data_IF_653633970359
#
_entry.id   IF_653633970359
#
_cell.length_a   1.000
_cell.length_b   1.000
_cell.length_c   1.000
_cell.angle_alpha   90.00
_cell.angle_beta   90.00
_cell.angle_gamma   90.00
#
_symmetry.space_group_name_H-M   'P 1'
#
loop_
_entity.id
_entity.type
_entity.pdbx_description
1 polymer ?
#
# COMPACT_ATOMS: atom_id res chain seq x y z
N UNK A 1 21.68 -12.86 -12.71
CA UNK A 1 20.66 -13.70 -12.65
C UNK A 1 19.05 -12.95 -12.36
N UNK A 2 18.25 -12.50 -13.00
CA UNK A 2 16.99 -11.52 -12.16
C UNK A 2 16.37 -13.11 -11.43
N UNK A 3 16.61 -13.01 -10.17
CA UNK A 3 16.08 -14.03 -9.53
C UNK A 3 14.38 -13.83 -10.00
N UNK A 4 14.12 -15.73 -9.79
CA UNK A 4 12.18 -15.58 -9.88
C UNK A 4 11.78 -15.43 -8.69
N UNK A 5 10.54 -15.56 -8.40
CA UNK A 5 9.42 -15.67 -7.56
C UNK A 5 10.24 -16.50 -6.37
N UNK A 6 10.01 -16.52 -5.42
CA UNK A 6 10.38 -17.31 -3.92
C UNK A 6 9.39 -17.12 -2.86
N UNK A 7 8.43 -17.95 -3.01
CA UNK A 7 7.28 -18.03 -1.73
C UNK A 7 7.64 -18.32 -0.97
N UNK A 8 8.63 -19.00 -0.29
CA UNK A 8 9.64 -19.78 0.92
C UNK A 8 10.33 -18.10 1.50
N UNK A 9 10.34 -17.19 0.37
CA UNK A 9 10.19 -15.92 1.07
C UNK A 9 9.32 -15.28 2.20
N UNK A 10 8.42 -15.57 1.80
CA UNK A 10 7.03 -15.10 2.20
C UNK A 10 6.73 -15.72 3.72
N UNK A 11 6.85 -17.22 3.57
CA UNK A 11 6.41 -18.00 4.60
C UNK A 11 6.54 -17.45 6.39
N UNK A 12 7.71 -16.50 6.36
CA UNK A 12 7.70 -15.92 7.83
C UNK A 12 6.63 -14.67 7.86
N UNK A 13 5.85 -14.98 7.20
CA UNK A 13 4.82 -13.51 7.36
C UNK A 13 3.55 -13.93 6.80
N UNK A 14 3.53 -14.87 6.04
CA UNK A 14 2.04 -15.31 6.07
C UNK A 14 2.20 -16.93 6.14
N UNK A 15 1.50 -17.43 7.49
CA UNK A 15 1.33 -18.86 7.64
C UNK A 15 0.18 -19.36 5.97
N UNK A 16 0.25 -20.43 5.75
CA UNK A 16 -0.46 -21.37 5.01
C UNK A 16 -0.54 -20.44 3.34
N UNK A 17 0.46 -20.22 3.12
CA UNK A 17 0.77 -19.09 1.69
C UNK A 17 0.61 -20.04 0.05
N UNK A 18 -0.10 -19.95 -0.51
CA UNK A 18 0.07 -20.90 -1.58
C UNK A 18 -0.13 -19.87 -3.01
N UNK A 19 0.60 -20.58 -4.04
CA UNK A 19 0.48 -19.70 -5.53
C UNK A 19 -0.59 -20.29 -6.24
N UNK A 20 -1.35 -19.45 -6.61
CA UNK A 20 -2.48 -19.65 -7.66
C UNK A 20 -2.23 -19.69 -8.88
N UNK A 21 -2.03 -20.68 -9.73
CA UNK A 21 -1.94 -20.67 -10.80
C UNK A 21 -3.31 -20.70 -11.60
N UNK A 22 -4.74 -20.96 -11.74
CA UNK A 22 -5.60 -21.23 -12.23
C UNK A 22 -6.48 -19.44 -11.77
N UNK A 23 -6.16 -18.73 -11.84
CA UNK A 23 -6.97 -17.77 -11.47
C UNK A 23 -8.05 -16.96 -12.32
N UNK A 24 -8.00 -17.03 -13.67
CA UNK A 24 -8.97 -17.14 -14.69
C UNK A 24 -10.84 -17.69 -14.09
N UNK A 25 -10.15 -18.53 -13.39
CA UNK A 25 -11.56 -19.05 -12.90
C UNK A 25 -12.13 -18.86 -11.57
N UNK A 26 -11.28 -18.10 -11.35
CA UNK A 26 -11.68 -17.04 -9.45
C UNK A 26 -12.70 -16.08 -9.99
N UNK A 27 -13.93 -16.50 -9.50
CA UNK A 27 -14.53 -14.77 -9.74
C UNK A 27 -14.63 -14.16 -8.38
N UNK A 28 -14.18 -14.08 -7.25
CA UNK A 28 -13.71 -13.22 -5.71
C UNK A 28 -12.40 -12.29 -6.30
N UNK A 29 -11.63 -12.21 -8.02
CA UNK A 29 -10.92 -11.07 -7.68
C UNK A 29 -11.66 -10.45 -9.02
N UNK A 30 -10.54 -9.06 -8.58
CA UNK A 30 -11.12 -8.23 -9.96
C UNK A 30 -11.16 -9.03 -11.45
N UNK A 31 -11.71 -8.38 -12.23
CA UNK A 31 -10.96 -8.87 -13.68
C UNK A 31 -9.84 -7.64 -14.19
N UNK A 32 -9.54 -6.86 -13.31
CA UNK A 32 -8.23 -5.67 -13.59
C UNK A 32 -6.98 -7.03 -13.04
N UNK A 33 -6.98 -7.68 -11.95
CA UNK A 33 -6.08 -8.50 -11.33
C UNK A 33 -5.91 -9.40 -12.45
N UNK A 34 -6.88 -9.88 -12.77
CA UNK A 34 -6.72 -11.04 -14.20
C UNK A 34 -6.09 -11.19 -15.19
N UNK A 35 -6.17 -9.30 -15.67
CA UNK A 35 -5.27 -8.20 -16.62
C UNK A 35 -4.03 -8.19 -16.60
N UNK A 36 -3.47 -7.99 -15.10
CA UNK A 36 -2.24 -7.34 -14.76
C UNK A 36 -1.52 -8.77 -14.86
N UNK A 37 -2.09 -10.07 -14.15
CA UNK A 37 -1.39 -11.05 -14.14
C UNK A 37 -1.48 -11.74 -15.65
N UNK A 38 -2.37 -11.29 -16.66
CA UNK A 38 -1.78 -12.07 -18.05
C UNK A 38 -0.80 -11.04 -18.48
N UNK A 39 -0.47 -9.85 -18.43
CA UNK A 39 0.71 -8.95 -18.67
C UNK A 39 1.74 -9.41 -18.24
N UNK A 40 2.03 -9.22 -16.81
CA UNK A 40 3.01 -10.24 -15.89
C UNK A 40 3.47 -11.52 -16.38
N UNK A 41 2.55 -12.68 -16.47
CA UNK A 41 3.04 -13.58 -17.29
C UNK A 41 3.60 -13.74 -18.63
N UNK A 42 3.18 -12.25 -19.07
CA UNK A 42 3.57 -12.55 -20.74
C UNK A 42 5.35 -10.93 -20.74
N UNK A 43 6.01 -10.97 -19.73
CA UNK A 43 6.73 -10.20 -19.24
C UNK A 43 6.62 -9.16 -19.90
N UNK A 44 5.63 -7.93 -19.84
CA UNK A 44 5.01 -6.73 -20.46
C UNK A 44 5.06 -5.69 -19.02
N UNK A 45 6.25 -5.72 -18.24
CA UNK A 45 6.02 -4.81 -16.91
C UNK A 45 5.53 -3.08 -17.37
N UNK A 46 6.11 -2.79 -18.68
CA UNK A 46 5.19 -1.73 -19.03
C UNK A 46 3.74 -1.31 -19.10
N UNK A 47 3.16 -2.88 -19.67
CA UNK A 47 1.86 -2.55 -19.07
C UNK A 47 0.94 -3.05 -18.16
N UNK A 48 1.85 -3.39 -17.61
CA UNK A 48 1.27 -3.37 -15.72
C UNK A 48 1.62 -1.72 -15.15
N UNK A 49 2.88 -1.77 -15.02
CA UNK A 49 2.74 0.27 -15.53
C UNK A 49 1.54 1.12 -15.95
N UNK A 50 1.08 1.02 -16.62
CA UNK A 50 -0.10 1.56 -18.13
C UNK A 50 -1.36 1.16 -17.38
N UNK A 51 -1.53 0.25 -17.09
CA UNK A 51 -2.40 -0.26 -16.21
C UNK A 51 -2.67 0.41 -15.00
N UNK A 52 -2.03 0.52 -14.08
CA UNK A 52 -2.03 1.31 -12.46
C UNK A 52 -2.16 2.82 -13.10
N UNK A 53 -1.11 3.78 -13.97
CA UNK A 53 -1.39 4.88 -14.49
C UNK A 53 -2.61 5.13 -14.94
N UNK A 54 -3.53 4.33 -14.91
CA UNK A 54 -4.79 4.88 -15.98
C UNK A 54 -5.94 4.73 -14.46
N UNK A 55 -5.35 4.15 -13.38
CA UNK A 55 -6.30 4.21 -12.09
C UNK A 55 -5.74 4.96 -11.46
N UNK A 56 -4.38 5.63 -11.04
CA UNK A 56 -3.88 6.40 -10.33
C UNK A 56 -2.59 7.14 -11.32
N UNK A 57 -2.50 8.69 -11.48
CA UNK A 57 -2.15 8.79 -12.39
C UNK A 57 -0.46 9.28 -11.90
N UNK A 58 -0.61 9.90 -10.21
CA UNK A 58 0.20 10.87 -9.57
C UNK A 58 1.40 9.52 -8.92
N UNK A 59 1.60 8.17 -9.23
CA UNK A 59 2.64 7.67 -8.91
C UNK A 59 3.60 7.46 -9.67
N UNK A 60 4.16 8.53 -10.77
CA UNK A 60 5.07 8.66 -11.84
C UNK A 60 6.53 7.62 -11.08
N UNK A 61 6.65 8.02 -10.21
CA UNK A 61 8.05 7.36 -9.86
C UNK A 61 7.63 5.90 -9.76
N UNK A 62 6.99 5.24 -9.09
CA UNK A 62 6.59 3.59 -9.43
C UNK A 62 6.42 3.27 -10.03
N UNK A 63 5.65 3.72 -11.42
CA UNK A 63 5.56 3.61 -12.72
C UNK A 63 6.80 3.01 -13.53
N UNK A 64 7.99 4.26 -13.60
CA UNK A 64 9.51 4.27 -14.34
C UNK A 64 9.77 2.88 -13.53
N UNK A 65 9.68 3.13 -12.17
CA UNK A 65 10.39 1.86 -11.24
C UNK A 65 10.39 0.35 -11.72
N UNK A 66 8.65 0.29 -11.89
CA UNK A 66 8.28 -1.43 -12.62
C UNK A 66 8.64 -1.60 -14.08
N UNK A 67 8.73 -0.43 -14.72
CA UNK A 67 9.28 -0.89 -15.97
C UNK A 67 10.34 -1.63 -16.23
N UNK A 68 11.40 -1.40 -15.74
CA UNK A 68 12.85 -2.08 -15.52
C UNK A 68 13.32 -2.77 -14.47
N UNK A 69 12.13 -2.94 -13.35
CA UNK A 69 12.89 -4.01 -11.76
C UNK A 69 11.39 -4.95 -11.63
N UNK A 70 10.07 -4.59 -12.21
CA UNK A 70 9.30 -5.47 -12.37
C UNK A 70 9.72 -6.69 -12.70
N UNK A 71 9.96 -7.71 -11.94
CA UNK A 71 10.39 -9.12 -12.54
C UNK A 71 9.21 -9.92 -12.33
N UNK A 72 8.04 -9.99 -11.62
CA UNK A 72 7.00 -10.78 -11.84
C UNK A 72 5.72 -10.21 -10.64
N UNK A 73 4.92 -11.00 -11.31
CA UNK A 73 3.42 -10.71 -10.16
C UNK A 73 2.75 -12.01 -10.23
N UNK A 74 2.39 -12.33 -8.91
CA UNK A 74 2.11 -13.88 -8.62
C UNK A 74 0.69 -13.50 -7.51
N UNK A 75 -0.25 -14.26 -8.05
CA UNK A 75 -1.94 -14.41 -7.17
C UNK A 75 -1.27 -15.24 -6.23
N UNK A 76 -1.63 -15.30 -5.21
CA UNK A 76 -1.19 -16.07 -3.79
C UNK A 76 -2.36 -16.42 -3.17
N UNK A 77 -3.01 -17.14 -2.30
CA UNK A 77 -3.83 -17.08 -1.40
C UNK A 77 -3.29 -17.85 0.02
N UNK A 78 -4.10 -16.59 0.86
CA UNK A 78 -3.57 -16.87 2.02
C UNK A 78 -4.56 -17.80 2.68
N UNK A 79 -5.10 -18.76 3.58
CA UNK A 79 -5.51 -19.51 4.65
C UNK A 79 -5.51 -19.31 5.98
N UNK A 80 -6.89 -18.61 6.24
CA UNK A 80 -7.28 -18.57 8.00
C UNK A 80 -8.36 -19.18 8.59
N UNK A 81 -8.12 -20.40 9.00
CA UNK A 81 -8.92 -21.15 8.91
C UNK A 81 -9.78 -21.53 8.17
N UNK A 82 -10.85 -21.77 7.84
CA UNK A 82 -12.15 -21.71 6.85
C UNK A 82 -12.00 -20.30 5.59
N UNK A 83 -11.40 -18.96 6.17
CA UNK A 83 -11.59 -17.98 4.94
C UNK A 83 -10.12 -18.35 4.01
N UNK A 84 -10.58 -18.13 3.09
CA UNK A 84 -9.18 -17.97 1.85
C UNK A 84 -9.70 -16.75 1.59
N UNK A 85 -8.71 -15.81 1.31
CA UNK A 85 -8.44 -14.66 0.98
C UNK A 85 -6.77 -15.03 -0.12
N UNK A 86 -7.24 -13.71 -0.87
CA UNK A 86 -6.14 -13.79 -2.25
C UNK A 86 -5.64 -12.01 -2.23
N UNK A 87 -4.25 -12.10 -2.67
CA UNK A 87 -3.45 -11.16 -2.92
C UNK A 87 -2.50 -11.29 -4.03
N UNK A 88 -2.03 -10.10 -4.66
CA UNK A 88 -0.94 -10.04 -5.44
C UNK A 88 0.00 -9.88 -4.52
N UNK A 89 1.25 -10.70 -5.36
CA UNK A 89 2.73 -10.11 -4.80
C UNK A 89 3.54 -9.45 -6.09
N UNK A 90 3.48 -8.47 -5.97
CA UNK A 90 4.54 -7.73 -6.84
C UNK A 90 5.95 -8.40 -6.63
N UNK A 91 6.79 -8.64 -7.81
CA UNK A 91 8.38 -8.63 -7.48
C UNK A 91 9.53 -8.13 -7.85
N UNK A 92 9.86 -7.55 -7.34
CA UNK A 92 10.22 -5.85 -7.75
C UNK A 92 12.28 -6.45 -7.05
N UNK A 93 12.81 -5.92 -8.31
CA UNK A 93 14.48 -6.21 -8.54
C UNK A 93 15.03 -5.14 -7.70
N UNK A 94 15.60 -5.12 -6.39
CA UNK A 94 16.13 -3.96 -6.13
C UNK A 94 18.01 -3.77 -6.62
N UNK A 95 17.99 -2.89 -6.79
CA UNK A 95 19.83 -2.78 -7.01
C UNK A 95 20.54 -2.57 -6.39
N UNK A 96 20.10 -1.56 -5.88
CA UNK A 96 20.80 -0.37 -4.13
C UNK A 96 20.84 -1.75 -3.37
N UNK A 97 19.88 -2.55 -2.77
CA UNK A 97 19.57 -3.48 -2.09
C UNK A 97 20.32 -4.91 -2.19
N UNK A 98 20.56 -5.27 -3.64
CA UNK A 98 20.71 -6.40 -4.39
C UNK A 98 20.02 -7.66 -3.85
N UNK A 99 18.36 -7.34 -3.60
CA UNK A 99 18.06 -8.41 -2.90
C UNK A 99 16.21 -7.96 -3.96
N UNK A 100 15.61 -8.88 -3.87
CA UNK A 100 14.17 -8.96 -4.02
C UNK A 100 12.94 -8.40 -3.27
N UNK A 101 12.58 -7.34 -3.24
CA UNK A 101 11.46 -7.02 -2.34
C UNK A 101 10.10 -7.28 -2.94
N UNK A 102 9.53 -8.08 -2.02
CA UNK A 102 7.72 -8.38 -2.21
C UNK A 102 7.08 -7.31 -1.93
N UNK A 103 6.06 -6.60 -2.53
CA UNK A 103 4.65 -5.82 -2.21
C UNK A 103 3.69 -6.46 -2.65
N UNK A 104 2.53 -6.56 -1.35
CA UNK A 104 1.47 -7.21 -1.45
C UNK A 104 0.58 -6.35 -1.83
N UNK A 105 -0.70 -6.55 -2.33
CA UNK A 105 -1.78 -5.72 -2.97
C UNK A 105 -2.96 -6.84 -1.93
N UNK A 106 -3.58 -6.21 -1.30
CA UNK A 106 -4.91 -7.39 -0.96
C UNK A 106 -6.10 -6.96 -2.06
N UNK A 107 -6.71 -8.26 -2.16
CA UNK A 107 -8.45 -7.97 -2.96
C UNK A 107 -9.14 -6.87 -2.15
N UNK A 108 -9.36 -6.02 -3.10
CA UNK A 108 -10.45 -5.15 -2.70
C UNK A 108 -12.27 -5.37 -2.32
N UNK A 109 -12.51 -6.81 -2.97
CA UNK A 109 -13.52 -7.36 -2.72
C UNK A 109 -13.15 -8.42 -1.73
N UNK A 110 -12.66 -8.28 -0.82
CA UNK A 110 -12.61 -8.99 0.31
C UNK A 110 -12.11 -7.71 1.48
N UNK A 111 -12.11 -6.55 0.75
CA UNK A 111 -11.29 -5.50 2.60
C UNK A 111 -12.55 -5.30 3.73
N UNK A 112 -11.71 -5.59 4.31
CA UNK A 112 -12.38 -5.08 5.63
C UNK A 112 -11.91 -3.44 6.17
N UNK A 113 -12.60 -2.93 6.74
CA UNK A 113 -12.73 -1.42 7.33
C UNK A 113 -12.29 -1.15 8.40
N UNK A 114 -10.98 -0.63 8.67
CA UNK A 114 -11.01 -0.41 10.58
C UNK A 114 -12.14 0.53 10.75
N UNK A 115 -13.25 0.13 11.97
CA UNK A 115 -13.87 0.65 12.59
C UNK A 115 -14.03 2.12 12.45
N UNK A 116 -12.59 2.53 13.45
CA UNK A 116 -12.30 3.78 13.43
C UNK A 116 -12.52 4.55 12.11
N UNK A 117 -11.73 3.87 11.05
CA UNK A 117 -12.09 4.74 9.84
C UNK A 117 -12.97 5.02 9.22
N UNK A 118 -14.40 3.93 9.25
CA UNK A 118 -15.36 3.25 8.71
C UNK A 118 -16.25 4.72 8.71
N UNK A 119 -16.28 5.70 9.54
CA UNK A 119 -17.30 7.03 9.22
C UNK A 119 -16.87 8.19 8.57
N UNK A 120 -15.38 7.85 8.32
CA UNK A 120 -14.96 8.66 7.13
C UNK A 120 -14.73 8.46 5.74
N UNK A 121 -14.99 7.13 5.77
CA UNK A 121 -14.45 5.99 4.19
C UNK A 121 -14.97 7.12 3.21
N UNK A 122 -16.53 7.23 2.81
CA UNK A 122 -17.37 8.10 2.16
C UNK A 122 -16.47 9.49 1.89
N UNK A 123 -15.83 9.77 2.68
CA UNK A 123 -15.25 11.01 2.86
C UNK A 123 -13.65 11.02 2.22
N UNK A 124 -12.79 9.79 1.84
CA UNK A 124 -11.58 10.07 0.83
C UNK A 124 -11.72 10.61 -0.39
N UNK A 125 -10.53 11.32 -0.50
CA UNK A 125 -10.45 11.60 -1.78
C UNK A 125 -10.51 10.58 -2.90
N UNK A 126 -11.34 11.13 -4.29
CA UNK A 126 -11.33 10.27 -5.59
C UNK A 126 -10.09 9.43 -5.53
N UNK A 127 -9.45 9.74 -5.83
CA UNK A 127 -7.64 8.91 -6.18
C UNK A 127 -8.16 7.59 -5.23
N UNK A 128 -8.10 8.24 -3.68
CA UNK A 128 -7.99 6.92 -2.78
C UNK A 128 -8.72 5.89 -2.92
N UNK A 129 -10.03 6.53 -2.94
CA UNK A 129 -10.85 5.39 -3.28
C UNK A 129 -10.71 4.55 -4.78
N UNK A 130 -10.43 5.48 -5.98
CA UNK A 130 -10.04 4.43 -6.56
C UNK A 130 -8.89 3.52 -6.80
N UNK A 131 -7.77 3.95 -5.55
CA UNK A 131 -6.94 2.97 -5.63
C UNK A 131 -7.47 1.48 -4.41
N UNK A 132 -8.22 1.94 -3.42
CA UNK A 132 -8.36 1.00 -3.11
C UNK A 132 -9.34 -0.15 -3.51
N UNK A 133 -10.45 0.51 -4.50
CA UNK A 133 -10.92 0.11 -5.82
C UNK A 133 -10.03 -0.77 -6.68
N UNK A 134 -8.95 -1.11 -6.58
CA UNK A 134 -8.64 -1.40 -7.27
C UNK A 134 -7.25 -2.20 -6.15
N UNK A 135 -6.94 -2.20 -5.76
CA UNK A 135 -6.11 -2.68 -4.47
C UNK A 135 -6.39 -2.09 -3.43
N UNK A 136 -6.19 -3.33 -2.17
CA UNK A 136 -6.30 -2.99 -0.98
C UNK A 136 -4.97 -3.19 0.06
N UNK A 137 -4.63 -1.80 -0.23
CA UNK A 137 -3.34 -1.67 0.13
C UNK A 137 -2.43 -2.30 -0.87
N UNK A 138 -0.81 -1.39 -1.00
CA UNK A 138 -0.05 -2.26 -1.38
C UNK A 138 1.11 -1.54 -0.96
N UNK A 139 1.86 -2.36 0.26
CA UNK A 139 2.65 -2.32 0.76
C UNK A 139 4.39 -3.84 0.97
N UNK A 140 5.08 -3.02 1.12
CA UNK A 140 6.51 -3.95 1.38
C UNK A 140 5.57 -4.78 2.40
N UNK A 141 6.22 -6.69 2.04
CA UNK A 141 6.05 -7.72 3.41
C UNK A 141 6.87 -7.64 4.16
N UNK A 142 8.01 -7.71 4.43
CA UNK A 142 9.06 -7.91 5.52
C UNK A 142 8.45 -6.91 6.43
N UNK A 143 8.94 -5.33 6.10
CA UNK A 143 8.81 -4.52 6.76
C UNK A 143 7.54 -3.77 6.96
N UNK A 144 5.94 -4.35 6.37
CA UNK A 144 5.08 -4.01 6.69
C UNK A 144 4.58 -2.31 6.24
N UNK A 145 5.16 -1.87 5.63
CA UNK A 145 5.48 -0.84 5.32
C UNK A 145 6.03 -0.29 3.66
N UNK A 146 6.45 1.59 3.67
CA UNK A 146 6.49 2.01 2.07
C UNK A 146 5.95 1.38 0.81
N UNK A 147 4.31 1.99 1.55
CA UNK A 147 3.08 1.59 0.43
C UNK A 147 2.47 1.98 1.09
N UNK A 148 0.70 2.17 0.61
CA UNK A 148 -0.37 2.33 0.98
C UNK A 148 -0.63 1.12 1.82
N UNK A 149 -1.51 1.69 2.90
CA UNK A 149 -1.88 0.51 4.21
C UNK A 149 -2.96 0.05 4.01
N UNK A 150 -3.55 -1.72 4.08
CA UNK A 150 -4.57 -2.05 3.98
C UNK A 150 -5.76 -1.37 4.99
N UNK A 151 -7.13 -1.14 4.25
CA UNK A 151 -8.10 -0.31 4.79
C UNK A 151 -8.58 -1.05 6.11
N UNK A 152 -8.17 -1.92 6.63
CA UNK A 152 -8.71 -2.42 8.12
C UNK A 152 -7.36 -2.26 9.21
N UNK A 153 -6.00 -1.98 8.73
CA UNK A 153 -5.01 -1.44 9.43
C UNK A 153 -5.00 0.19 9.29
N UNK A 154 -5.42 1.19 8.61
CA UNK A 154 -5.77 2.69 8.98
C UNK A 154 -6.64 2.71 9.86
N UNK A 155 -5.49 3.55 10.77
CA UNK A 155 -6.27 3.67 11.96
C UNK A 155 -6.11 5.08 12.65
N UNK A 156 -6.75 5.89 13.36
CA UNK A 156 -6.17 7.29 13.59
C UNK A 156 -4.74 7.40 14.78
N UNK A 157 -4.15 8.12 14.55
CA UNK A 157 -2.42 8.87 15.51
C UNK A 157 -3.30 8.34 16.96
N UNK A 158 -4.32 8.80 17.50
CA UNK A 158 -4.60 8.84 18.74
C UNK A 158 -4.54 7.53 19.46
N UNK A 159 -4.84 6.35 18.34
CA UNK A 159 -4.64 4.89 18.63
C UNK A 159 -3.50 4.21 19.63
N UNK A 160 -1.91 5.22 19.06
CA UNK A 160 -1.02 5.39 19.58
C UNK A 160 -0.30 6.17 20.27
N UNK A 161 0.60 5.71 21.72
CA UNK A 161 1.34 6.77 22.40
C UNK A 161 2.69 7.05 22.00
N UNK A 162 2.64 8.42 21.28
CA UNK A 162 3.67 9.29 20.94
C UNK A 162 4.73 10.29 21.99
N UNK A 163 5.71 9.18 22.34
CA UNK A 163 6.46 9.96 23.12
C UNK A 163 6.80 11.56 22.91
N UNK A 164 6.63 11.89 21.48
CA UNK A 164 7.16 13.20 21.29
C UNK A 164 6.10 14.62 21.78
N UNK A 165 4.84 13.97 22.05
CA UNK A 165 3.76 15.05 22.15
C UNK A 165 4.45 15.75 23.22
N UNK A 166 5.06 14.96 24.44
CA UNK A 166 5.36 15.72 25.53
C UNK A 166 6.70 16.92 25.14
N UNK A 167 7.37 16.97 23.82
CA UNK A 167 8.38 18.11 23.43
C UNK A 167 7.51 18.82 23.00
N UNK A 168 6.44 18.73 22.21
CA UNK A 168 5.77 19.42 21.28
C UNK A 168 4.67 20.40 21.67
N UNK A 169 5.24 22.29 21.29
CA UNK A 169 4.71 22.94 21.92
C UNK A 169 3.52 23.43 20.58
N UNK A 170 2.31 23.35 20.48
CA UNK A 170 1.17 23.95 20.06
C UNK A 170 0.81 22.79 18.87
N UNK A 171 0.00 21.93 18.78
CA UNK A 171 0.21 20.97 17.76
C UNK A 171 -1.48 21.31 17.30
N UNK A 172 -1.58 21.65 15.95
CA UNK A 172 -2.76 21.54 15.33
C UNK A 172 -3.41 20.44 14.18
N UNK A 173 -2.96 19.52 14.71
CA UNK A 173 -3.50 18.47 14.03
C UNK A 173 -4.13 17.66 15.46
N UNK A 174 -5.48 17.25 14.83
CA UNK A 174 -6.30 16.64 15.75
C UNK A 174 -5.88 14.96 15.56
N UNK A 175 -5.40 14.10 16.21
CA UNK A 175 -5.26 12.86 16.07
C UNK A 175 -5.89 11.96 16.49
N UNK A 176 -7.37 12.69 16.89
CA UNK A 176 -8.26 11.17 16.44
C UNK A 176 -9.33 11.57 15.32
N UNK A 177 -8.70 12.41 14.45
CA UNK A 177 -9.12 12.86 13.27
C UNK A 177 -8.22 12.60 12.16
N UNK A 178 -6.82 12.42 12.66
CA UNK A 178 -5.68 11.95 11.47
C UNK A 178 -5.15 10.49 11.52
N UNK A 179 -5.18 10.01 10.48
CA UNK A 179 -5.61 8.38 9.94
C UNK A 179 -3.77 8.63 9.15
N UNK A 180 -3.28 7.10 9.56
CA UNK A 180 -2.01 6.79 8.76
C UNK A 180 -2.69 5.75 7.65
N UNK A 181 -2.29 6.34 6.46
CA UNK A 181 -2.37 5.71 5.37
C UNK A 181 -1.24 4.73 4.93
N UNK A 182 0.46 5.22 5.53
CA UNK A 182 1.25 4.95 4.94
C UNK A 182 2.49 5.08 6.18
N UNK A 183 2.99 4.20 6.56
CA UNK A 183 4.72 4.22 7.22
C UNK A 183 5.79 3.57 6.31
N UNK A 184 7.01 4.82 6.65
CA UNK A 184 8.28 4.26 6.74
C UNK A 184 8.81 3.23 7.18
N UNK A 185 8.41 2.54 7.92
CA UNK A 185 8.51 2.07 9.06
C UNK A 185 9.88 2.64 9.85
N UNK A 186 10.09 3.79 9.62
CA UNK A 186 11.69 4.77 10.84
C UNK A 186 10.60 5.44 11.93
N UNK A 187 9.54 5.68 11.79
CA UNK A 187 8.55 6.08 12.65
C UNK A 187 7.81 7.62 12.18
N UNK A 188 7.89 7.70 10.86
CA UNK A 188 7.46 8.62 9.79
C UNK A 188 5.92 8.21 8.90
N UNK A 189 4.92 9.01 9.36
CA UNK A 189 3.93 8.49 8.66
C UNK A 189 3.29 9.35 7.78
N UNK A 190 2.30 9.07 6.50
CA UNK A 190 1.72 10.19 6.04
C UNK A 190 0.26 9.83 5.81
N UNK A 191 -0.26 10.85 6.47
CA UNK A 191 -1.75 10.81 7.08
C UNK A 191 -2.73 11.57 6.63
N UNK A 192 -3.65 11.38 6.33
CA UNK A 192 -5.13 12.20 6.33
C UNK A 192 -5.89 12.96 7.55
N UNK A 193 -5.96 14.06 7.55
CA UNK A 193 -6.64 14.59 8.77
C UNK A 193 -8.18 15.04 7.70
N UNK A 194 -9.35 14.28 8.84
CA UNK A 194 -10.85 14.70 8.63
C UNK A 194 -11.46 15.97 9.07
N UNK A 195 -11.34 17.40 8.50
CA UNK A 195 -11.82 17.91 9.34
C UNK A 195 -13.71 18.05 8.92
N UNK A 196 -14.63 18.38 9.83
CA UNK A 196 -15.68 18.38 9.77
C UNK A 196 -16.43 19.91 8.75
N UNK A 197 -15.64 20.20 7.96
CA UNK A 197 -15.81 21.32 7.33
C UNK A 197 -15.19 22.10 6.01
N UNK A 198 -14.29 21.36 5.61
CA UNK A 198 -13.10 21.39 4.96
C UNK A 198 -13.09 20.12 3.86
N UNK A 199 -12.78 20.72 2.03
CA UNK A 199 -12.19 20.15 1.60
C UNK A 199 -11.20 18.70 1.80
N UNK A 200 -11.24 17.81 2.07
CA UNK A 200 -10.61 16.46 2.73
C UNK A 200 -9.19 16.44 2.22
N UNK A 201 -8.53 17.45 2.17
CA UNK A 201 -7.09 17.65 1.11
C UNK A 201 -6.05 18.02 1.89
N UNK A 202 -6.31 17.99 3.80
CA UNK A 202 -5.37 18.31 4.96
C UNK A 202 -4.41 17.16 5.21
N UNK A 203 -3.37 16.83 3.94
CA UNK A 203 -2.76 15.63 4.09
C UNK A 203 -1.46 16.23 4.97
N UNK A 204 -0.75 15.58 6.14
CA UNK A 204 0.56 15.51 6.56
C UNK A 204 1.37 15.28 7.33
N UNK A 205 2.71 14.82 6.90
CA UNK A 205 3.63 13.72 7.74
C UNK A 205 3.57 14.25 9.17
N UNK A 206 3.24 13.35 9.75
CA UNK A 206 3.61 13.11 11.47
C UNK A 206 4.69 12.30 11.56
N UNK A 207 5.15 12.04 12.57
CA UNK A 207 6.90 11.64 12.92
C UNK A 207 6.45 11.62 14.02
N UNK A 208 7.47 10.23 14.77
CA UNK A 208 7.77 10.00 16.46
C UNK A 208 8.55 10.76 16.83
N UNK A 209 9.70 11.35 16.08
CA UNK A 209 10.90 11.86 16.22
C UNK A 209 10.60 13.47 16.31
N UNK A 210 10.23 13.74 15.16
CA UNK A 210 10.09 15.13 14.58
C UNK A 210 9.12 16.33 14.76
N UNK A 211 8.88 17.25 14.91
CA UNK A 211 7.69 17.85 14.79
C UNK A 211 7.31 17.69 13.49
N UNK A 212 5.50 17.71 13.13
CA UNK A 212 4.61 17.38 12.56
C UNK A 212 4.83 18.41 11.27
N UNK A 213 4.49 17.53 9.84
CA UNK A 213 4.61 19.00 8.72
C UNK A 213 3.10 18.65 8.08
N UNK A 214 2.18 20.06 8.20
CA UNK A 214 1.04 20.46 7.63
C UNK A 214 1.05 20.77 6.32
N UNK A 215 0.26 19.96 5.41
CA UNK A 215 -0.55 20.19 4.06
C UNK A 215 0.48 20.11 3.17
N UNK A 216 0.98 19.15 3.35
CA UNK A 216 1.83 18.52 1.96
C UNK A 216 1.35 17.73 0.83
N UNK A 217 1.72 17.58 0.11
CA UNK A 217 1.03 17.15 -1.60
C UNK A 217 1.33 15.33 -0.94
N UNK A 218 0.11 14.71 -0.69
CA UNK A 218 0.46 13.38 -0.16
C UNK A 218 0.48 12.17 -1.41
N UNK A 219 0.03 12.16 -2.36
CA UNK A 219 0.54 11.57 -3.79
C UNK A 219 2.28 12.02 -4.01
N UNK A 220 2.80 13.12 -3.71
CA UNK A 220 3.73 13.61 -4.05
C UNK A 220 5.11 12.62 -3.35
N UNK A 221 4.80 12.80 -1.79
CA UNK A 221 5.00 11.95 -0.71
C UNK A 221 5.12 10.56 -0.78
N UNK A 222 3.89 10.31 -0.59
CA UNK A 222 3.57 8.61 -1.50
C UNK A 222 4.63 8.08 -1.91
N UNK A 223 4.66 8.44 -3.22
CA UNK A 223 5.49 8.37 -5.03
C UNK A 223 6.66 8.38 -4.57
N UNK A 224 7.45 9.57 -3.90
CA UNK A 224 8.61 9.81 -3.54
C UNK A 224 9.77 8.55 -2.40
N UNK A 225 8.56 8.37 -1.76
CA UNK A 225 9.01 7.60 0.15
C UNK A 225 8.72 5.84 -0.67
N UNK A 226 7.73 5.69 -1.30
CA UNK A 226 8.01 4.38 -1.86
C UNK A 226 8.91 3.51 -2.79
N UNK A 227 9.28 5.02 -4.04
CA UNK A 227 10.87 4.72 -4.53
C UNK A 227 11.61 4.79 -3.60
N UNK A 228 11.85 5.40 -2.54
CA UNK A 228 12.99 5.54 -1.68
C UNK A 228 12.81 4.11 -0.85
N UNK A 229 11.75 3.23 -0.89
CA UNK A 229 11.70 1.69 -0.65
C UNK A 229 12.01 0.99 -0.83
N UNK A 230 11.78 1.39 -2.61
CA UNK A 230 12.86 0.59 -3.70
C UNK A 230 14.36 0.43 -3.67
N UNK A 231 14.46 1.25 -3.48
CA UNK A 231 16.10 2.04 -3.09
C UNK A 231 17.05 1.54 -1.99
#
# INVERSE_FOLDING_TARGET
>A
MKSTFDIDALKPYAANIDIVHDYERISSIPDSWKEILNHAKNGKPDMVASYWKKIIPELSGVYEYFKDNLIDIQLVSVEKGEYKNYSLIYCLWSKDKDEVLYYEARNPAASLINDSLRPYIDYLPENLLSFYSFHDGWREVVTMAMGLEPLSEIHPLSDDDWGILDELENINIDLSRAFSFFSDATGDYLCIEFKPSEDHDSAHIWSAHNKPRENVNFWGYLDAWTVIGFE
#
